data_IF_726185564385
#
_entry.id   IF_726185564385
#
_cell.length_a   1.000
_cell.length_b   1.000
_cell.length_c   1.000
_cell.angle_alpha   90.00
_cell.angle_beta   90.00
_cell.angle_gamma   90.00
#
_symmetry.space_group_name_H-M   'P 1'
#
loop_
_entity.id
_entity.type
_entity.pdbx_description
1 polymer ?
#
# COMPACT_ATOMS: atom_id res chain seq x y z
N UNK A 1 -22.59 -24.49 -57.98
CA UNK A 1 -22.31 -23.60 -56.72
C UNK A 1 -22.68 -24.10 -55.47
N UNK A 2 -21.71 -23.82 -54.55
CA UNK A 2 -22.16 -24.40 -53.04
C UNK A 2 -23.22 -23.96 -52.14
N UNK A 3 -24.31 -24.24 -51.97
CA UNK A 3 -25.21 -23.50 -50.81
C UNK A 3 -24.66 -22.74 -49.50
N UNK A 4 -24.53 -21.60 -49.71
CA UNK A 4 -23.96 -20.91 -48.64
C UNK A 4 -24.98 -21.27 -47.74
N UNK A 5 -24.93 -21.28 -46.22
CA UNK A 5 -25.52 -22.29 -45.66
C UNK A 5 -25.87 -20.77 -44.73
N UNK A 6 -27.20 -20.16 -44.40
CA UNK A 6 -27.19 -19.34 -43.53
C UNK A 6 -27.47 -19.75 -41.90
N UNK A 7 -27.03 -18.90 -41.39
CA UNK A 7 -26.98 -18.98 -39.59
C UNK A 7 -28.64 -18.66 -39.15
N UNK A 8 -29.38 -19.48 -38.33
CA UNK A 8 -30.74 -19.04 -38.23
C UNK A 8 -30.53 -18.30 -36.48
N UNK A 9 -31.57 -17.11 -36.58
CA UNK A 9 -31.50 -16.17 -35.48
C UNK A 9 -31.86 -17.14 -34.52
N UNK A 10 -32.20 -18.02 -33.91
CA UNK A 10 -32.20 -19.29 -32.44
C UNK A 10 -30.57 -19.61 -32.61
N UNK A 11 -30.23 -19.83 -33.52
CA UNK A 11 -28.81 -20.77 -32.94
C UNK A 11 -27.73 -19.50 -32.75
N UNK A 12 -27.86 -18.53 -32.69
CA UNK A 12 -27.15 -17.40 -32.51
C UNK A 12 -27.64 -16.81 -31.45
N UNK A 13 -28.91 -17.04 -30.95
CA UNK A 13 -29.33 -16.14 -29.54
C UNK A 13 -29.11 -17.34 -28.30
N UNK A 14 -29.21 -18.97 -28.74
CA UNK A 14 -28.89 -19.83 -27.84
C UNK A 14 -27.07 -19.33 -27.57
N UNK A 15 -26.28 -19.24 -28.66
CA UNK A 15 -24.84 -19.20 -28.30
C UNK A 15 -24.58 -18.05 -27.34
N UNK A 16 -24.95 -16.89 -27.54
CA UNK A 16 -25.38 -15.70 -26.82
C UNK A 16 -25.46 -15.85 -25.62
N UNK A 17 -26.72 -16.82 -24.92
CA UNK A 17 -26.89 -16.69 -23.72
C UNK A 17 -26.23 -17.49 -22.92
N UNK A 18 -26.00 -19.16 -23.55
CA UNK A 18 -24.37 -19.49 -23.15
C UNK A 18 -23.82 -18.97 -22.43
N UNK A 19 -22.86 -18.43 -23.30
CA UNK A 19 -21.87 -17.08 -23.31
C UNK A 19 -22.05 -16.35 -21.73
N UNK A 20 -23.16 -15.55 -21.83
CA UNK A 20 -24.17 -14.95 -21.07
C UNK A 20 -23.71 -15.29 -19.77
N UNK A 21 -24.51 -16.44 -19.52
CA UNK A 21 -24.21 -17.79 -17.78
C UNK A 21 -22.98 -17.67 -17.48
N UNK A 22 -21.78 -18.01 -18.39
CA UNK A 22 -20.67 -18.59 -18.47
C UNK A 22 -20.07 -17.36 -18.18
N UNK A 23 -19.65 -16.07 -18.95
CA UNK A 23 -19.51 -14.72 -18.08
C UNK A 23 -19.63 -14.63 -17.17
N UNK A 24 -21.31 -14.77 -16.86
CA UNK A 24 -21.25 -13.94 -15.34
C UNK A 24 -21.22 -14.90 -14.21
N UNK A 25 -20.47 -16.16 -14.20
CA UNK A 25 -19.73 -16.46 -13.02
C UNK A 25 -18.21 -16.87 -13.02
N UNK A 26 -17.61 -16.66 -14.56
CA UNK A 26 -16.26 -16.56 -14.71
C UNK A 26 -15.83 -15.02 -14.33
N UNK A 27 -16.38 -13.98 -15.09
CA UNK A 27 -15.95 -12.55 -14.43
C UNK A 27 -15.96 -12.32 -12.96
N UNK A 28 -16.41 -12.62 -12.11
CA UNK A 28 -16.40 -12.37 -10.83
C UNK A 28 -15.27 -13.28 -9.96
N UNK A 29 -15.15 -14.33 -10.28
CA UNK A 29 -13.81 -14.82 -9.84
C UNK A 29 -12.59 -14.83 -10.46
N UNK A 30 -12.63 -14.40 -12.18
CA UNK A 30 -11.51 -13.66 -12.23
C UNK A 30 -10.73 -12.78 -11.75
N UNK A 31 -11.48 -11.29 -11.58
CA UNK A 31 -11.39 -10.23 -10.63
C UNK A 31 -10.64 -10.64 -9.68
N UNK A 32 -11.63 -11.34 -8.26
CA UNK A 32 -10.90 -11.71 -7.43
C UNK A 32 -9.38 -12.51 -7.88
N UNK A 33 -9.49 -13.33 -8.42
CA UNK A 33 -7.62 -14.06 -8.80
C UNK A 33 -6.84 -13.37 -9.15
N UNK A 34 -7.17 -12.35 -9.70
CA UNK A 34 -6.64 -11.10 -10.41
C UNK A 34 -6.18 -9.99 -9.37
N UNK A 35 -6.99 -10.17 -8.04
CA UNK A 35 -6.78 -8.63 -7.27
C UNK A 35 -5.67 -9.29 -6.13
N UNK A 36 -6.26 -10.80 -5.75
CA UNK A 36 -4.96 -11.94 -5.31
C UNK A 36 -3.73 -11.97 -5.80
N UNK A 37 -3.34 -12.08 -6.96
CA UNK A 37 -2.31 -12.25 -7.65
C UNK A 37 -1.50 -10.34 -7.69
N UNK A 38 -2.06 -9.88 -7.63
CA UNK A 38 -1.56 -7.94 -7.03
C UNK A 38 -1.25 -8.19 -6.02
N UNK A 39 -2.04 -8.36 -4.65
CA UNK A 39 -1.60 -8.91 -3.15
C UNK A 39 -0.11 -9.44 -3.21
N UNK A 40 -0.43 -10.80 -4.05
CA UNK A 40 0.77 -11.62 -3.44
C UNK A 40 1.89 -10.73 -4.54
N UNK A 41 2.25 -9.89 -5.64
CA UNK A 41 3.04 -9.78 -5.86
C UNK A 41 3.71 -8.04 -4.87
N UNK A 42 2.66 -7.59 -4.50
CA UNK A 42 2.72 -6.17 -3.83
C UNK A 42 3.19 -7.08 -2.75
N UNK A 43 3.62 -8.29 -1.89
CA UNK A 43 4.04 -8.82 -0.82
C UNK A 43 5.32 -9.10 -0.94
N UNK A 44 5.60 -9.67 -2.10
CA UNK A 44 6.85 -10.16 -2.67
C UNK A 44 8.07 -9.04 -3.16
N UNK A 45 7.59 -7.55 -3.63
CA UNK A 45 8.19 -6.43 -3.89
C UNK A 45 8.80 -5.69 -2.34
N UNK A 46 7.59 -5.84 -1.69
CA UNK A 46 7.74 -5.30 -0.36
C UNK A 46 9.04 -6.16 0.23
N UNK A 47 8.83 -7.74 0.19
CA UNK A 47 9.83 -8.32 0.68
C UNK A 47 11.30 -8.36 0.51
N UNK A 48 11.51 -7.86 -1.19
CA UNK A 48 12.84 -7.75 -1.71
C UNK A 48 13.18 -5.89 -1.02
N UNK A 49 12.09 -4.77 -1.10
CA UNK A 49 12.72 -3.55 -0.61
C UNK A 49 13.41 -4.17 1.20
N UNK A 50 12.49 -4.85 1.47
CA UNK A 50 12.71 -5.05 3.29
C UNK A 50 14.23 -5.44 3.07
N UNK A 51 14.46 -6.44 2.36
CA UNK A 51 16.01 -6.87 2.21
C UNK A 51 17.32 -5.78 2.24
N UNK A 52 16.64 -5.28 0.95
CA UNK A 52 18.00 -3.64 0.45
C UNK A 52 17.53 -2.91 1.93
N UNK A 53 16.70 -2.59 2.83
CA UNK A 53 16.60 -1.74 3.67
C UNK A 53 17.80 -2.62 4.92
N UNK A 54 17.18 -3.59 4.92
CA UNK A 54 17.86 -4.33 6.44
C UNK A 54 19.54 -3.86 5.59
N UNK A 55 19.86 -4.42 4.55
CA UNK A 55 21.45 -4.31 3.96
C UNK A 55 21.97 -2.91 3.51
N UNK A 56 21.03 -1.90 3.49
CA UNK A 56 21.55 -0.67 3.76
C UNK A 56 21.76 -0.03 5.78
N UNK A 57 20.87 -0.92 6.35
CA UNK A 57 21.28 -0.76 8.01
C UNK A 57 22.55 -1.13 8.23
N UNK A 58 23.05 -2.36 7.73
CA UNK A 58 24.26 -2.99 8.35
C UNK A 58 25.48 -1.87 7.31
N UNK A 59 25.72 -1.37 6.04
CA UNK A 59 26.65 -0.87 5.78
C UNK A 59 26.15 0.55 6.30
N UNK A 60 25.60 1.09 6.59
CA UNK A 60 25.50 2.57 7.51
C UNK A 60 25.26 2.88 9.00
N UNK A 61 24.33 1.78 9.15
CA UNK A 61 24.26 1.77 11.04
C UNK A 61 23.47 2.76 10.72
N UNK A 62 22.24 2.48 10.33
CA UNK A 62 21.04 3.44 10.14
C UNK A 62 20.10 2.92 9.02
N UNK A 63 18.50 3.71 9.47
CA UNK A 63 17.66 3.24 8.17
C UNK A 63 17.72 4.60 7.46
N UNK A 64 17.35 3.86 6.22
CA UNK A 64 17.74 5.28 4.94
C UNK A 64 16.41 6.54 5.96
N UNK A 65 16.92 7.29 5.31
CA UNK A 65 16.17 8.83 5.83
C UNK A 65 15.16 8.85 4.70
N UNK A 66 14.03 9.38 4.99
CA UNK A 66 12.84 9.93 3.66
C UNK A 66 13.33 11.01 3.18
N UNK A 67 13.52 11.31 1.96
CA UNK A 67 14.45 12.42 1.46
C UNK A 67 13.64 13.61 1.98
N UNK A 68 13.77 15.07 2.38
CA UNK A 68 13.77 16.30 2.71
C UNK A 68 12.18 15.83 3.39
N UNK A 69 11.93 14.80 4.27
CA UNK A 69 10.98 14.72 5.77
C UNK A 69 9.93 14.69 5.11
N UNK A 70 9.40 14.51 3.30
CA UNK A 70 7.96 14.84 3.27
C UNK A 70 7.75 14.15 2.39
N UNK A 71 8.72 13.01 1.74
CA UNK A 71 8.59 11.94 0.73
C UNK A 71 8.67 10.51 1.30
N UNK A 72 7.00 10.28 0.99
CA UNK A 72 6.46 8.57 1.42
C UNK A 72 6.85 7.75 0.65
N UNK A 73 8.37 7.76 -0.22
CA UNK A 73 8.93 7.23 -1.25
C UNK A 73 9.95 6.08 -0.79
N UNK A 74 10.17 4.40 -1.57
CA UNK A 74 11.17 4.29 -1.34
C UNK A 74 12.12 5.38 -1.65
N UNK A 75 13.46 5.42 -0.69
CA UNK A 75 14.70 6.38 -0.96
C UNK A 75 15.25 6.18 -2.17
N UNK A 76 16.26 7.26 -3.01
CA UNK A 76 16.98 6.78 -3.70
C UNK A 76 18.49 6.58 -3.15
N UNK A 77 18.62 6.80 -1.68
CA UNK A 77 19.89 5.93 -1.33
C UNK A 77 19.66 4.40 -1.78
N UNK A 78 18.96 4.14 -1.78
CA UNK A 78 18.67 2.60 -1.88
C UNK A 78 19.10 1.91 -3.39
N UNK A 79 19.18 2.54 -4.24
CA UNK A 79 19.48 2.64 -5.66
C UNK A 79 20.36 3.12 -6.01
N UNK A 80 21.19 4.37 -5.39
CA UNK A 80 22.03 4.81 -5.84
C UNK A 80 22.92 5.73 -4.60
N UNK A 81 24.24 5.74 -4.48
CA UNK A 81 25.54 4.86 -5.73
C UNK A 81 25.64 3.58 -5.51
N UNK A 82 24.92 2.68 -4.49
CA UNK A 82 25.16 1.49 -4.43
C UNK A 82 23.71 0.64 -4.33
N UNK A 83 23.35 -0.12 -5.39
CA UNK A 83 21.77 -0.67 -5.28
C UNK A 83 22.06 -1.55 -4.30
N UNK A 84 21.14 -1.96 -3.19
CA UNK A 84 20.66 -2.49 -2.44
C UNK A 84 18.92 -3.39 -2.96
N UNK A 85 18.70 -3.06 -4.19
CA UNK A 85 17.42 -3.58 -5.05
C UNK A 85 18.11 -2.86 -6.47
N UNK A 86 18.02 -4.00 -7.59
CA UNK A 86 17.81 -4.21 -8.62
C UNK A 86 16.87 -2.97 -9.50
N UNK A 87 15.49 -3.32 -8.79
CA UNK A 87 14.73 -2.61 -9.50
C UNK A 87 13.88 -1.83 -8.50
N UNK A 88 13.23 -0.45 -8.39
CA UNK A 88 12.14 0.24 -7.61
C UNK A 88 10.65 -0.66 -7.98
N UNK A 89 10.04 -1.37 -7.11
CA UNK A 89 9.21 -1.74 -6.85
C UNK A 89 7.65 -0.73 -7.16
N UNK A 90 6.96 -1.25 -8.09
CA UNK A 90 5.77 -0.04 -8.67
C UNK A 90 4.83 -0.86 -7.58
N UNK A 91 4.18 -0.43 -6.61
CA UNK A 91 2.68 -0.62 -6.39
C UNK A 91 1.55 -0.75 -7.02
N UNK A 92 1.14 -2.47 -7.57
CA UNK A 92 0.39 -3.03 -8.13
C UNK A 92 -1.38 -2.03 -8.26
N UNK A 93 -1.52 -1.52 -6.89
CA UNK A 93 -3.05 -0.60 -6.87
C UNK A 93 -2.75 0.80 -6.51
N UNK A 94 -1.75 1.07 -7.10
CA UNK A 94 -1.52 2.88 -7.21
C UNK A 94 -1.59 3.27 -8.37
N UNK A 95 -2.58 2.11 -9.75
CA UNK A 95 -2.32 2.23 -10.92
C UNK A 95 -2.82 3.67 -11.20
N UNK A 96 -2.38 4.60 -11.70
CA UNK A 96 -3.27 6.15 -12.55
C UNK A 96 -3.29 6.77 -11.20
N UNK A 97 -2.95 6.58 -9.96
CA UNK A 97 -2.70 7.37 -8.77
C UNK A 97 -1.66 8.39 -8.44
N UNK A 98 -1.98 10.07 -8.67
CA UNK A 98 -0.59 10.38 -8.08
C UNK A 98 -0.57 10.74 -6.74
N UNK A 99 0.07 9.15 -5.79
CA UNK A 99 0.53 8.97 -4.65
C UNK A 99 1.18 10.14 -4.10
N UNK A 100 2.10 11.02 -4.89
CA UNK A 100 3.04 11.81 -4.68
C UNK A 100 2.76 13.27 -3.98
N UNK A 101 3.23 13.73 -3.03
CA UNK A 101 2.51 15.04 -2.06
C UNK A 101 3.66 16.23 -2.83
N UNK A 102 3.12 16.37 -4.29
CA UNK A 102 3.07 17.59 -4.72
C UNK A 102 4.59 18.30 -5.00
N UNK A 103 5.92 17.92 -5.03
CA UNK A 103 7.47 18.11 -4.99
C UNK A 103 8.13 17.53 -5.64
N UNK A 104 8.16 16.11 -6.39
CA UNK A 104 8.83 15.42 -7.26
C UNK A 104 7.28 15.15 -8.04
N UNK A 105 7.42 15.20 -9.38
CA UNK A 105 6.58 14.97 -10.53
C UNK A 105 6.58 13.26 -10.76
N UNK A 106 7.11 12.67 -10.04
CA UNK A 106 6.84 11.54 -10.27
C UNK A 106 5.68 10.50 -10.34
N UNK A 107 4.94 10.69 -11.06
CA UNK A 107 3.93 9.40 -11.69
C UNK A 107 3.94 8.23 -11.18
N UNK A 108 4.89 7.96 -10.50
CA UNK A 108 5.35 6.50 -10.31
C UNK A 108 4.58 6.26 -8.85
N UNK A 109 3.63 5.49 -9.26
CA UNK A 109 3.11 4.65 -8.54
C UNK A 109 3.76 3.46 -8.01
N UNK A 110 4.32 3.98 -6.91
CA UNK A 110 5.37 3.38 -6.01
C UNK A 110 4.83 2.75 -4.63
N UNK A 111 5.78 1.85 -4.03
CA UNK A 111 5.27 1.64 -2.72
C UNK A 111 5.74 2.46 -1.24
N UNK A 112 4.75 3.09 -0.86
CA UNK A 112 4.86 3.62 0.29
C UNK A 112 6.04 3.71 1.24
N UNK A 113 6.91 4.22 1.68
CA UNK A 113 8.47 4.10 2.80
C UNK A 113 8.48 4.66 3.89
N UNK A 114 7.93 4.59 5.11
CA UNK A 114 7.64 5.04 6.21
C UNK A 114 9.05 5.31 7.11
N UNK A 115 10.16 5.89 7.44
CA UNK A 115 10.45 5.90 8.58
C UNK A 115 10.19 6.72 10.01
N UNK A 116 9.95 5.64 11.26
CA UNK A 116 9.63 6.02 12.35
C UNK A 116 10.71 7.03 13.02
N UNK A 117 10.55 8.07 13.21
CA UNK A 117 11.54 8.79 14.10
C UNK A 117 10.73 9.28 15.45
N UNK A 118 11.83 9.37 16.42
CA UNK A 118 11.37 9.78 17.76
C UNK A 118 11.05 10.84 18.16
N UNK A 119 10.26 11.18 19.01
CA UNK A 119 9.75 12.81 19.03
C UNK A 119 10.16 13.98 19.22
N UNK A 120 11.56 13.20 19.81
CA UNK A 120 12.74 14.28 20.49
C UNK A 120 13.32 14.58 18.65
N UNK A 121 13.20 13.79 17.98
CA UNK A 121 14.04 13.61 16.49
C UNK A 121 12.74 14.86 15.52
N UNK A 122 11.59 14.32 15.07
CA UNK A 122 10.95 14.93 14.62
C UNK A 122 10.35 16.66 15.32
N UNK A 123 10.73 17.11 16.19
CA UNK A 123 10.66 18.24 17.01
C UNK A 123 11.92 19.31 16.81
N UNK A 124 13.65 18.66 16.35
CA UNK A 124 14.47 18.97 15.88
C UNK A 124 14.45 19.06 14.25
N UNK A 125 13.92 18.50 13.91
CA UNK A 125 13.59 18.79 12.24
C UNK A 125 12.57 19.67 11.85
N UNK A 126 11.73 19.62 12.95
CA UNK A 126 10.24 21.00 12.88
C UNK A 126 11.19 22.52 13.35
N UNK A 127 12.23 22.55 13.72
CA UNK A 127 12.69 23.63 14.46
C UNK A 127 14.14 24.08 13.43
N UNK A 128 14.65 23.01 12.26
CA UNK A 128 15.08 23.36 11.30
C UNK A 128 14.28 24.04 10.19
N UNK A 129 12.83 23.66 10.43
CA UNK A 129 12.05 24.52 9.22
C UNK A 129 11.67 23.49 8.45
N UNK A 130 11.70 22.24 8.61
CA UNK A 130 11.47 20.88 7.95
C UNK A 130 10.40 20.92 8.19
N UNK A 131 8.61 20.12 6.80
CA UNK A 131 7.51 19.91 7.87
C UNK A 131 7.78 18.15 7.72
N UNK A 132 7.40 17.92 9.44
CA UNK A 132 6.91 16.37 9.82
C UNK A 132 5.85 16.21 10.08
N UNK A 133 5.52 14.89 9.15
CA UNK A 133 4.39 14.17 8.77
C UNK A 133 4.10 13.49 10.38
N UNK A 134 3.10 14.21 11.47
CA UNK A 134 3.04 13.80 12.88
C UNK A 134 2.75 11.89 12.65
N UNK A 135 2.75 11.59 11.81
CA UNK A 135 2.60 10.13 11.48
C UNK A 135 3.76 9.46 11.11
N UNK A 136 4.99 9.63 11.09
CA UNK A 136 6.42 9.49 10.90
C UNK A 136 6.57 9.88 12.84
N UNK A 137 6.44 10.36 13.53
CA UNK A 137 6.61 10.62 14.90
C UNK A 137 6.47 9.44 15.65
N UNK A 138 6.91 8.88 15.91
CA UNK A 138 6.65 7.86 17.76
C UNK A 138 6.37 8.94 18.52
N UNK A 139 5.32 9.09 19.39
CA UNK A 139 4.71 9.84 20.48
C UNK A 139 3.85 8.83 21.70
N UNK A 140 4.47 9.80 22.90
CA UNK A 140 3.13 9.30 23.80
C UNK A 140 1.91 9.95 24.15
N UNK A 141 1.71 11.07 23.01
CA UNK A 141 0.16 11.31 23.36
C UNK A 141 0.02 12.38 22.22
N UNK A 142 -1.06 11.60 20.64
CA UNK A 142 -1.30 12.13 19.88
C UNK A 142 -1.13 11.37 18.51
N UNK A 143 -1.46 11.50 17.85
CA UNK A 143 -0.85 10.96 16.16
C UNK A 143 -0.74 9.19 16.33
N UNK A 144 0.70 9.07 15.97
CA UNK A 144 1.22 7.68 15.71
C UNK A 144 2.04 7.47 17.25
N UNK A 145 0.56 6.81 17.82
CA UNK A 145 1.27 6.55 18.93
C UNK A 145 1.49 4.91 19.35
N UNK A 146 2.97 5.33 19.99
CA UNK A 146 3.67 3.87 20.08
C UNK A 146 4.18 3.35 18.82
N UNK A 147 4.41 4.11 18.02
CA UNK A 147 4.55 3.79 16.48
C UNK A 147 5.77 2.55 16.57
N UNK A 148 6.45 2.79 16.81
CA UNK A 148 7.96 1.91 17.23
C UNK A 148 7.78 0.72 17.78
N UNK A 149 6.57 0.51 18.72
CA UNK A 149 6.35 -0.89 19.35
C UNK A 149 5.48 -1.54 18.59
N UNK A 150 4.75 -0.88 17.54
CA UNK A 150 3.56 -1.49 16.48
C UNK A 150 4.33 -1.82 15.38
N UNK A 151 5.55 -1.22 14.40
CA UNK A 151 5.91 -1.31 13.44
C UNK A 151 7.33 -1.27 13.61
N UNK A 152 8.36 -0.44 14.14
CA UNK A 152 9.38 -0.86 14.17
C UNK A 152 9.61 0.55 14.46
N UNK A 153 11.37 0.72 13.60
CA UNK A 153 12.04 1.72 13.06
C UNK A 153 11.52 2.16 12.07
N UNK A 154 10.65 0.96 11.20
CA UNK A 154 10.72 1.42 9.60
C UNK A 154 8.88 0.64 9.05
N UNK A 155 8.17 1.01 8.11
CA UNK A 155 7.17 0.26 7.41
C UNK A 155 7.11 0.66 6.20
N UNK A 156 7.24 -0.80 5.51
CA UNK A 156 6.15 -0.08 4.43
C UNK A 156 4.82 -0.06 4.22
N UNK A 157 3.79 -0.02 3.19
CA UNK A 157 2.64 -0.03 2.91
C UNK A 157 2.79 0.42 1.75
N UNK A 158 1.02 -0.29 0.85
CA UNK A 158 0.54 -0.07 -0.56
C UNK A 158 -1.00 -0.01 0.08
N UNK A 159 -1.89 1.27 -0.92
CA UNK A 159 -2.87 1.22 -0.62
C UNK A 159 -4.34 0.59 -0.76
N UNK A 160 -3.31 -0.69 -1.28
CA UNK A 160 -4.55 -2.18 -1.01
C UNK A 160 -5.46 -1.86 -2.49
N UNK A 161 -6.54 -3.11 -2.08
CA UNK A 161 -7.27 -3.19 -3.44
C UNK A 161 -8.85 -2.45 -3.18
N UNK A 162 -8.44 -1.78 -2.26
CA UNK A 162 -9.58 -0.64 -2.26
C UNK A 162 -9.05 0.63 -3.03
N UNK A 163 -7.92 0.45 -2.95
CA UNK A 163 -7.37 1.73 -3.99
C UNK A 163 -7.50 2.64 -3.31
N UNK A 164 -8.05 3.51 -1.64
CA UNK A 164 -7.96 4.36 -1.10
C UNK A 164 -6.80 4.72 -0.13
N UNK A 165 -6.16 5.30 -0.99
CA UNK A 165 -4.94 6.10 0.54
C UNK A 165 -5.68 6.80 1.86
N UNK A 166 -5.69 6.15 2.90
CA UNK A 166 -6.03 6.12 4.26
C UNK A 166 -5.39 7.49 4.44
N UNK A 167 -5.12 8.66 4.04
CA UNK A 167 -4.59 9.78 4.49
C UNK A 167 -5.12 10.74 4.57
N UNK A 168 -5.04 11.83 5.97
CA UNK A 168 -5.90 12.50 6.93
C UNK A 168 -5.63 13.89 5.99
N UNK A 169 -4.97 13.96 5.28
CA UNK A 169 -4.35 15.79 4.61
C UNK A 169 -5.23 15.44 3.42
N UNK A 170 -5.90 14.43 2.38
CA UNK A 170 -6.64 15.03 1.40
C UNK A 170 -8.35 15.22 1.63
N UNK A 171 -8.70 16.44 1.42
CA UNK A 171 -9.52 16.31 1.60
C UNK A 171 -10.97 15.86 0.75
N UNK A 172 -10.21 14.65 -0.31
CA UNK A 172 -10.55 13.21 -0.96
C UNK A 172 -10.56 12.53 -0.46
N UNK A 173 -10.80 11.62 0.56
CA UNK A 173 -11.11 11.00 1.62
C UNK A 173 -12.71 10.87 1.45
N UNK A 174 -12.76 10.54 0.46
CA UNK A 174 -14.68 10.30 -0.16
C UNK A 174 -14.78 9.38 -0.11
N UNK A 175 -13.98 7.96 0.45
CA UNK A 175 -15.12 6.96 0.82
C UNK A 175 -14.83 6.81 2.07
N UNK A 176 -15.12 8.35 3.18
CA UNK A 176 -15.97 7.72 4.20
C UNK A 176 -17.32 6.84 3.82
N UNK A 177 -17.07 5.34 3.95
CA UNK A 177 -17.99 4.57 4.10
C UNK A 177 -17.54 4.32 5.00
N UNK A 178 -17.90 4.10 6.54
CA UNK A 178 -17.54 3.94 7.58
C UNK A 178 -17.52 2.58 7.77
N UNK A 179 -16.26 2.30 7.78
CA UNK A 179 -15.91 0.50 8.00
C UNK A 179 -16.78 1.12 9.58
N UNK A 180 -17.39 -0.61 9.48
CA UNK A 180 -18.83 -0.89 10.76
C UNK A 180 -17.41 -0.82 11.78
N UNK A 181 -16.48 -0.87 11.93
CA UNK A 181 -15.49 -0.86 13.26
C UNK A 181 -14.08 0.08 13.41
N UNK A 182 -14.36 1.35 12.66
CA UNK A 182 -13.19 2.49 12.94
C UNK A 182 -13.15 2.79 14.26
N UNK A 183 -12.45 2.34 15.20
CA UNK A 183 -12.67 3.04 17.02
C UNK A 183 -12.85 4.54 16.78
N UNK A 184 -13.30 4.85 17.70
CA UNK A 184 -13.57 6.57 18.32
C UNK A 184 -11.81 7.23 17.98
N UNK A 185 -11.18 6.37 18.36
CA UNK A 185 -9.37 7.04 18.50
C UNK A 185 -8.59 6.15 17.67
N UNK A 186 -8.98 5.85 16.48
CA UNK A 186 -8.06 5.36 15.72
C UNK A 186 -7.63 6.03 14.22
N UNK A 187 -6.58 6.38 13.91
CA UNK A 187 -6.35 7.02 12.66
C UNK A 187 -6.70 5.65 11.62
N UNK A 188 -6.99 6.13 10.10
CA UNK A 188 -6.79 5.45 9.29
C UNK A 188 -5.53 4.33 8.51
N UNK A 189 -4.73 4.30 9.21
CA UNK A 189 -3.21 3.95 8.80
C UNK A 189 -3.44 2.58 9.57
N UNK A 190 -4.03 2.10 10.36
CA UNK A 190 -4.05 0.83 11.44
C UNK A 190 -4.68 -0.52 10.54
N UNK A 191 -5.94 0.25 9.63
CA UNK A 191 -6.74 -0.95 8.63
C UNK A 191 -5.52 -1.73 8.45
N UNK A 192 -5.28 -2.78 8.62
CA UNK A 192 -4.45 -3.95 7.23
C UNK A 192 -5.57 -4.34 6.79
N UNK A 193 -4.99 -5.23 5.58
CA UNK A 193 -5.77 -6.05 4.47
C UNK A 193 -5.93 -7.32 5.23
N UNK A 194 -7.48 -7.65 5.69
CA UNK A 194 -7.82 -8.74 5.68
C UNK A 194 -7.96 -9.67 4.42
N UNK A 195 -7.88 -10.51 4.35
CA UNK A 195 -8.16 -11.76 3.18
C UNK A 195 -9.46 -12.31 3.17
N UNK A 196 -10.01 -12.78 4.25
CA UNK A 196 -11.06 -13.23 4.78
C UNK A 196 -11.88 -12.04 4.48
N UNK A 197 -12.20 -10.81 4.69
CA UNK A 197 -13.48 -10.05 4.25
C UNK A 197 -13.94 -9.92 3.18
N UNK A 198 -13.78 -10.84 2.26
CA UNK A 198 -14.47 -10.72 1.04
C UNK A 198 -13.47 -10.01 -0.01
N UNK A 199 -14.23 -10.01 -1.55
CA UNK A 199 -13.40 -9.49 -3.17
C UNK A 199 -12.88 -8.20 -3.02
N UNK A 200 -13.34 -7.03 -2.34
CA UNK A 200 -12.63 -6.10 -1.98
C UNK A 200 -12.25 -5.83 -0.10
N UNK A 201 -11.29 -6.45 0.39
CA UNK A 201 -10.67 -5.90 1.79
C UNK A 201 -10.46 -4.44 1.41
N UNK A 202 -10.93 -4.25 2.83
CA UNK A 202 -10.51 -2.59 3.27
C UNK A 202 -8.85 -2.65 4.01
N UNK A 203 -8.73 -1.38 3.82
CA UNK A 203 -7.21 -1.65 4.05
C UNK A 203 -5.87 -1.88 3.59
N UNK A 204 -4.81 -1.02 3.82
CA UNK A 204 -3.39 -1.01 3.23
C UNK A 204 -2.89 -2.60 3.53
N UNK A 205 -2.11 -2.86 2.33
CA UNK A 205 -0.84 -3.57 2.23
C UNK A 205 0.21 -3.08 3.19
N UNK A 206 0.26 -3.80 4.46
CA UNK A 206 1.82 -3.24 5.36
C UNK A 206 2.64 -4.36 5.31
N UNK A 207 4.10 -3.70 5.87
CA UNK A 207 5.43 -4.78 6.12
C UNK A 207 6.02 -3.87 7.15
N UNK A 208 6.02 -4.47 7.98
CA UNK A 208 6.65 -3.80 9.38
C UNK A 208 7.73 -4.35 9.97
N UNK A 209 8.84 -4.03 9.98
CA UNK A 209 10.17 -4.28 10.62
C UNK A 209 9.92 -5.41 11.55
N UNK A 210 9.17 -5.50 12.41
CA UNK A 210 8.78 -6.64 13.78
C UNK A 210 7.98 -7.62 13.40
N UNK A 211 7.06 -7.75 12.36
CA UNK A 211 6.37 -8.75 12.20
C UNK A 211 6.07 -9.13 10.97
N UNK A 212 7.09 -8.16 9.97
CA UNK A 212 6.93 -8.69 8.19
C UNK A 212 5.93 -8.79 7.61
N UNK A 213 4.38 -9.02 8.34
CA UNK A 213 3.22 -9.01 7.73
C UNK A 213 2.03 -8.02 8.24
N UNK A 214 2.53 -6.82 9.03
CA UNK A 214 2.02 -6.21 9.21
C UNK A 214 0.79 -5.55 10.40
N UNK A 215 0.63 -6.90 10.94
CA UNK A 215 -0.17 -7.16 11.76
C UNK A 215 0.50 -6.42 12.73
N UNK A 216 -0.67 -6.13 13.83
CA UNK A 216 -0.53 -4.95 15.01
C UNK A 216 -0.16 -5.97 15.73
N UNK A 217 1.51 -5.82 16.68
CA UNK A 217 1.48 -6.49 17.83
C UNK A 217 0.29 -6.55 19.03
N UNK A 218 0.04 -7.41 19.66
CA UNK A 218 -0.63 -7.57 20.11
C UNK A 218 -0.53 -6.76 21.41
N UNK A 219 -1.09 -5.67 21.79
CA UNK A 219 -1.08 -5.72 23.13
C UNK A 219 -1.13 -6.15 24.30
N UNK A 220 -0.56 -6.96 24.82
CA UNK A 220 -0.34 -7.62 25.82
C UNK A 220 -0.52 -7.22 27.07
N UNK A 221 -1.76 -7.56 27.92
CA UNK A 221 -1.94 -7.05 29.48
C UNK A 221 -1.30 -6.09 29.80
#
# INVERSE_FOLDING_TARGET
MRPIRAFTLIELLIVVAIIAILAAIAVPNFLEAQTRAKVARCKADMRSVTTGIESYRIDWNRYPLNEFNAYLIIPHTLTTPVAYFTVQPVDPFAQGRDVSMGLFDTEDELLTYWNIITFAEGAQFTAMGFMVDAQLVDSNAGGNRRARLKYGDYYLSSVGPDGLQNDPTTSESTAFLPAPTTPPWGYSFDVSYDPTNGTISFGNIIRTQINGEGTRPDPGP
#
